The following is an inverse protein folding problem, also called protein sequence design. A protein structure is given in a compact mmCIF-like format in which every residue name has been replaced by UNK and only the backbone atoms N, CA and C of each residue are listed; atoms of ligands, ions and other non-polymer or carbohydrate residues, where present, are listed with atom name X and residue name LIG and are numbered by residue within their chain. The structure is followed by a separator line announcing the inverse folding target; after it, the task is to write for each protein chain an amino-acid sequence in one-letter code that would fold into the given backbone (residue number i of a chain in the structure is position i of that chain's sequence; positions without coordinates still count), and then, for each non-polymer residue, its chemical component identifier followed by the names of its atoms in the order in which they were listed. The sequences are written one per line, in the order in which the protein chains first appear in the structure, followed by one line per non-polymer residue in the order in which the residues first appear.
data_IF_603712966534
#
_entry.id   IF_603712966534
#
_cell.length_a   1.000
_cell.length_b   1.000
_cell.length_c   1.000
_cell.angle_alpha   90.00
_cell.angle_beta   90.00
_cell.angle_gamma   90.00
#
_symmetry.space_group_name_H-M   'P 1'
#
loop_
_entity.id
_entity.type
_entity.pdbx_description
1 polymer ?
#
# COMPACT_ATOMS: atom_id res chain seq x y z
N UNK A 1 -27.91 23.89 23.28
CA UNK A 1 -27.20 23.63 22.24
C UNK A 1 -26.46 22.38 22.94
N UNK A 2 -25.94 21.74 22.44
CA UNK A 2 -25.03 20.57 22.59
C UNK A 2 -23.60 20.46 22.39
N UNK A 3 -22.95 20.97 23.25
CA UNK A 3 -21.58 21.32 23.04
C UNK A 3 -20.97 20.08 23.58
N UNK A 4 -20.82 19.12 22.94
CA UNK A 4 -20.50 17.75 23.37
C UNK A 4 -19.38 17.64 22.38
N UNK A 5 -18.32 16.65 22.40
CA UNK A 5 -17.05 16.24 21.79
C UNK A 5 -17.86 15.18 21.48
N UNK A 6 -17.85 15.05 20.07
CA UNK A 6 -18.00 13.30 19.11
C UNK A 6 -16.50 12.65 19.48
N UNK A 7 -16.44 11.57 19.28
CA UNK A 7 -15.19 11.06 19.05
C UNK A 7 -15.27 10.38 17.38
N UNK A 8 -14.24 10.28 16.89
CA UNK A 8 -13.65 10.06 15.13
C UNK A 8 -12.45 10.27 15.13
N UNK A 9 -12.40 9.81 13.67
CA UNK A 9 -10.95 9.27 13.62
C UNK A 9 -10.64 10.11 11.84
N UNK A 10 -9.51 10.11 12.20
CA UNK A 10 -8.95 11.68 10.58
C UNK A 10 -9.02 10.23 9.96
N UNK A 11 -9.38 10.01 8.81
CA UNK A 11 -9.37 9.88 7.47
C UNK A 11 -8.35 10.44 6.48
N UNK A 12 -7.94 11.45 5.99
CA UNK A 12 -6.78 11.93 5.62
C UNK A 12 -6.33 13.56 5.90
N UNK A 13 -4.98 13.71 5.57
CA UNK A 13 -5.08 14.74 5.96
C UNK A 13 -3.79 15.56 5.06
N UNK A 14 -3.62 16.67 4.64
CA UNK A 14 -3.36 17.71 3.73
C UNK A 14 -2.30 18.22 3.81
N UNK A 15 -0.90 18.36 4.40
CA UNK A 15 0.02 19.04 5.75
C UNK A 15 0.15 20.70 4.66
N UNK A 16 0.24 20.73 3.66
CA UNK A 16 0.32 21.77 2.50
C UNK A 16 -0.65 22.17 2.78
N UNK A 17 -2.12 21.69 2.53
CA UNK A 17 -3.25 22.62 2.52
C UNK A 17 -4.09 22.74 3.82
N UNK A 18 -3.24 22.17 4.94
CA UNK A 18 -3.84 22.41 5.92
C UNK A 18 -5.22 21.73 6.14
N UNK A 19 -5.67 21.05 5.58
CA UNK A 19 -7.27 20.33 5.55
C UNK A 19 -7.27 18.96 5.49
N UNK A 20 -8.11 18.62 6.24
CA UNK A 20 -8.41 17.09 6.26
C UNK A 20 -9.99 16.96 6.38
N UNK A 21 -9.96 15.45 6.51
CA UNK A 21 -11.41 14.82 6.63
C UNK A 21 -11.50 13.94 8.10
N UNK A 22 -12.42 14.19 8.96
CA UNK A 22 -12.80 13.26 10.08
C UNK A 22 -13.95 12.65 9.90
N UNK A 23 -13.75 11.48 10.20
CA UNK A 23 -15.30 10.46 10.91
C UNK A 23 -15.73 10.03 11.86
N UNK A 24 -16.68 10.48 11.65
CA UNK A 24 -17.05 10.48 13.75
C UNK A 24 -17.98 9.08 13.07
N UNK A 25 -17.77 8.57 14.67
CA UNK A 25 -18.61 7.19 15.53
C UNK A 25 -19.61 6.83 14.38
N UNK A 26 -20.45 7.83 14.44
CA UNK A 26 -22.07 7.92 14.07
C UNK A 26 -21.72 7.67 12.29
N UNK A 27 -20.63 8.23 11.96
CA UNK A 27 -20.67 7.55 10.11
C UNK A 27 -20.56 8.98 9.44
N UNK A 28 -20.90 10.26 9.93
CA UNK A 28 -20.78 11.48 9.24
C UNK A 28 -19.09 11.79 8.97
N UNK A 29 -19.16 12.68 8.11
CA UNK A 29 -17.75 12.92 7.43
C UNK A 29 -17.83 14.39 7.42
N UNK A 30 -16.68 15.21 8.32
CA UNK A 30 -16.88 16.46 8.12
C UNK A 30 -15.12 17.06 7.72
N UNK A 31 -15.45 18.01 7.24
CA UNK A 31 -13.59 18.89 6.85
C UNK A 31 -13.39 19.50 7.86
N UNK A 32 -12.02 19.83 8.04
CA UNK A 32 -11.74 20.54 9.09
C UNK A 32 -10.40 21.22 8.55
N UNK A 33 -9.56 22.29 8.86
CA UNK A 33 -8.58 22.57 8.67
C UNK A 33 -7.53 23.43 10.04
N UNK A 34 -6.51 23.48 9.71
CA UNK A 34 -4.86 22.69 10.58
C UNK A 34 -5.21 24.01 11.68
N UNK A 35 -6.10 24.67 11.95
CA UNK A 35 -6.60 25.72 12.98
C UNK A 35 -7.03 25.39 14.45
N UNK A 36 -7.21 23.69 14.25
CA UNK A 36 -7.64 22.70 15.09
C UNK A 36 -7.09 22.36 15.98
N UNK A 37 -5.91 23.20 16.47
CA UNK A 37 -5.13 22.46 17.80
C UNK A 37 -4.49 21.28 18.08
N UNK A 38 -4.12 20.68 17.08
CA UNK A 38 -3.15 19.65 16.53
C UNK A 38 -2.40 19.85 15.99
N UNK A 39 -0.97 20.04 16.04
CA UNK A 39 0.11 20.22 15.50
C UNK A 39 0.31 19.24 14.33
N UNK A 40 -0.08 17.65 14.56
CA UNK A 40 0.76 16.76 13.37
C UNK A 40 -0.77 15.45 13.32
N UNK A 41 -1.81 16.05 12.80
CA UNK A 41 -2.77 14.94 12.81
C UNK A 41 -2.43 13.80 11.28
N UNK A 42 -2.35 12.57 12.25
CA UNK A 42 -2.21 11.53 11.02
C UNK A 42 -3.52 10.87 10.76
N UNK A 43 -3.45 10.19 9.70
CA UNK A 43 -4.53 9.54 9.36
C UNK A 43 -4.66 8.13 10.41
N UNK A 44 -6.24 7.81 10.56
CA UNK A 44 -6.12 6.83 11.44
C UNK A 44 -6.12 7.21 13.21
N UNK A 45 -5.73 8.29 13.62
CA UNK A 45 -5.71 9.28 14.64
C UNK A 45 -6.97 9.35 15.17
N UNK A 46 -7.25 8.92 16.61
CA UNK A 46 -8.73 9.15 17.21
C UNK A 46 -8.20 10.22 17.88
N UNK A 47 -9.92 11.06 17.49
CA UNK A 47 -9.80 12.57 18.03
C UNK A 47 -11.31 12.79 18.28
N UNK A 48 -11.38 13.74 19.23
CA UNK A 48 -12.64 14.29 19.62
C UNK A 48 -12.87 15.84 19.27
N UNK A 49 -13.95 15.51 18.33
CA UNK A 49 -14.44 16.36 17.52
C UNK A 49 -15.69 17.39 18.02
N UNK A 50 -15.51 18.37 18.50
CA UNK A 50 -16.70 19.66 18.52
C UNK A 50 -17.02 20.30 17.68
N UNK A 51 -18.13 20.51 17.06
CA UNK A 51 -18.85 21.30 16.60
C UNK A 51 -19.04 22.40 16.80
N UNK A 52 -18.27 23.41 16.53
CA UNK A 52 -18.63 24.71 16.77
C UNK A 52 -19.52 25.71 15.46
N UNK A 53 -20.29 25.99 16.17
CA UNK A 53 -21.30 26.62 15.01
C UNK A 53 -20.61 28.38 14.52
N UNK A 54 -19.92 28.14 13.16
CA UNK A 54 -19.10 29.33 13.12
C UNK A 54 -20.14 30.37 12.09
N UNK A 55 -19.37 31.46 12.21
CA UNK A 55 -20.36 32.69 12.21
C UNK A 55 -20.55 32.49 10.20
N UNK A 56 -19.80 32.29 10.15
CA UNK A 56 -19.45 32.26 8.27
C UNK A 56 -20.03 30.73 8.00
N UNK A 57 -20.87 29.63 7.61
CA UNK A 57 -21.63 28.77 7.27
C UNK A 57 -20.35 27.60 7.13
N UNK A 58 -19.58 27.49 7.78
CA UNK A 58 -18.21 27.05 7.90
C UNK A 58 -18.63 26.33 9.34
N UNK A 59 -18.87 25.12 9.77
CA UNK A 59 -18.72 24.74 10.82
C UNK A 59 -17.48 24.04 11.56
N UNK A 60 -16.69 24.93 12.03
CA UNK A 60 -15.38 24.97 12.82
C UNK A 60 -15.60 23.76 13.60
N UNK A 61 -14.76 22.95 13.05
CA UNK A 61 -14.22 21.85 14.39
C UNK A 61 -13.46 21.93 15.42
N UNK A 62 -13.29 21.67 16.78
CA UNK A 62 -12.47 21.83 17.36
C UNK A 62 -12.11 20.45 17.55
N UNK A 63 -10.70 19.87 17.33
CA UNK A 63 -10.30 18.90 17.58
C UNK A 63 -9.08 18.70 18.83
N UNK A 64 -9.93 17.69 19.47
CA UNK A 64 -9.05 17.27 21.17
C UNK A 64 -8.75 15.39 20.99
N UNK A 65 -7.09 15.32 21.75
CA UNK A 65 -6.29 14.13 21.95
C UNK A 65 -7.42 13.32 22.36
N UNK A 66 -8.13 12.74 22.95
CA UNK A 66 -8.42 12.10 24.38
C UNK A 66 -7.53 11.83 25.47
N UNK A 67 -8.02 12.49 26.36
CA UNK A 67 -6.82 12.81 27.42
C UNK A 67 -6.18 11.23 27.92
N UNK A 68 -5.07 10.96 27.26
CA UNK A 68 -4.75 9.16 27.91
C UNK A 68 -3.63 8.98 26.34
N UNK A 69 -2.65 9.56 26.25
CA UNK A 69 -1.36 8.86 25.21
C UNK A 69 -1.72 8.88 23.55
N UNK A 70 -0.76 9.48 23.02
CA UNK A 70 -1.08 8.28 21.38
C UNK A 70 -1.20 7.16 21.31
N UNK A 71 -2.44 6.78 21.82
CA UNK A 71 -2.60 5.52 21.74
C UNK A 71 -3.01 5.48 19.75
N UNK A 72 -1.86 4.73 19.38
CA UNK A 72 -1.50 4.56 18.35
C UNK A 72 -2.64 2.95 18.32
N UNK A 73 -3.44 2.98 17.74
CA UNK A 73 -4.48 1.93 18.07
C UNK A 73 -4.50 1.35 16.50
N UNK A 74 -3.53 0.08 16.52
CA UNK A 74 -3.10 -0.32 15.31
C UNK A 74 -4.60 -0.59 15.17
N UNK A 75 -4.82 0.01 13.27
CA UNK A 75 -6.39 -0.62 12.62
C UNK A 75 -6.79 -1.51 12.76
N UNK A 76 -7.41 -1.88 13.51
CA UNK A 76 -8.40 -3.39 13.56
C UNK A 76 -8.24 -3.73 11.90
N UNK A 77 -7.52 -5.26 11.36
CA UNK A 77 -7.38 -5.14 9.94
C UNK A 77 -9.17 -5.81 9.87
N UNK A 78 -9.24 -5.10 8.65
CA UNK A 78 -10.65 -4.96 7.97
C UNK A 78 -11.42 -6.37 7.82
N UNK A 79 -12.45 -6.55 8.42
CA UNK A 79 -13.02 -7.77 8.45
C UNK A 79 -12.86 -8.40 7.05
N UNK A 80 -12.24 -9.58 7.22
CA UNK A 80 -11.94 -10.42 5.96
C UNK A 80 -13.17 -10.79 5.64
N UNK A 81 -13.43 -10.71 4.31
CA UNK A 81 -14.64 -10.44 3.00
C UNK A 81 -14.97 -12.33 3.60
N UNK A 82 -16.37 -12.59 4.36
CA UNK A 82 -16.37 -13.97 4.26
C UNK A 82 -16.73 -14.44 2.81
N UNK A 83 -15.61 -15.32 2.79
CA UNK A 83 -15.31 -16.31 1.69
C UNK A 83 -16.84 -17.07 1.67
N UNK A 84 -17.97 -16.73 0.81
CA UNK A 84 -19.52 -17.38 0.84
C UNK A 84 -18.83 -18.97 0.21
N UNK A 85 -19.36 -19.79 0.97
CA UNK A 85 -18.43 -21.40 0.73
C UNK A 85 -19.37 -21.62 -1.00
N UNK A 86 -18.93 -21.46 -2.14
CA UNK A 86 -19.03 -21.38 -3.31
C UNK A 86 -18.80 -23.16 -2.88
N UNK A 87 -20.45 -23.85 -2.78
CA UNK A 87 -20.60 -25.37 -3.44
C UNK A 87 -20.29 -26.20 -4.41
N UNK A 88 -18.76 -26.58 -4.68
CA UNK A 88 -18.45 -26.96 -6.14
C UNK A 88 -18.40 -28.76 -5.81
N UNK A 89 -19.17 -29.44 -5.98
CA UNK A 89 -18.78 -30.42 -6.87
C UNK A 89 -18.12 -30.99 -6.51
N UNK A 90 -18.12 -32.39 -6.02
CA UNK A 90 -17.11 -33.74 -5.98
C UNK A 90 -17.54 -34.17 -7.47
N UNK A 91 -16.41 -34.35 -8.19
CA UNK A 91 -15.99 -35.94 -9.00
C UNK A 91 -14.62 -36.33 -9.52
N UNK A 92 -14.42 -37.33 -10.30
CA UNK A 92 -13.12 -38.04 -9.28
C UNK A 92 -12.29 -38.35 -10.29
N UNK A 93 -11.04 -38.88 -9.67
CA UNK A 93 -9.83 -39.74 -10.14
C UNK A 93 -10.08 -40.00 -11.52
N UNK A 94 -8.80 -39.57 -12.04
CA UNK A 94 -7.84 -39.91 -13.49
C UNK A 94 -6.33 -40.42 -13.31
N UNK A 95 -6.07 -40.80 -12.87
CA UNK A 95 -4.74 -41.58 -12.83
C UNK A 95 -3.96 -41.62 -14.53
N UNK A 96 -2.92 -40.91 -14.81
CA UNK A 96 -1.90 -41.19 -15.70
C UNK A 96 -0.46 -40.68 -15.06
N UNK A 97 -0.13 -41.52 -14.88
CA UNK A 97 1.76 -41.68 -14.99
C UNK A 97 2.09 -40.75 -16.86
N UNK A 98 2.69 -40.03 -16.35
CA UNK A 98 4.02 -39.73 -17.66
C UNK A 98 5.35 -38.92 -17.26
N UNK A 99 6.40 -38.84 -16.43
CA UNK A 99 7.53 -38.61 -17.20
C UNK A 99 7.85 -38.96 -18.03
N UNK A 100 8.59 -39.31 -19.18
CA UNK A 100 9.57 -38.09 -19.20
C UNK A 100 10.47 -37.30 -20.21
N UNK A 101 11.07 -35.98 -20.24
CA UNK A 101 12.71 -36.09 -20.65
C UNK A 101 13.34 -34.71 -20.77
N UNK A 102 14.66 -34.94 -20.05
CA UNK A 102 15.81 -34.37 -20.28
C UNK A 102 16.46 -34.06 -22.04
N UNK A 103 15.92 -32.56 -22.35
CA UNK A 103 17.09 -32.87 -23.88
C UNK A 103 17.63 -31.22 -23.54
N UNK A 104 18.23 -30.92 -23.96
CA UNK A 104 18.94 -29.32 -24.67
C UNK A 104 18.79 -29.10 -25.50
N UNK A 105 18.09 -27.82 -25.86
CA UNK A 105 17.97 -26.60 -26.69
C UNK A 105 18.60 -25.06 -26.32
N UNK A 106 19.74 -25.06 -26.70
CA UNK A 106 20.18 -24.49 -26.69
C UNK A 106 19.56 -23.37 -28.54
N UNK A 107 18.83 -22.46 -28.14
CA UNK A 107 18.01 -21.57 -28.93
C UNK A 107 17.84 -19.87 -28.46
N UNK A 108 19.43 -19.30 -28.69
CA UNK A 108 19.29 -17.76 -28.47
C UNK A 108 18.05 -17.09 -28.65
N UNK A 109 17.07 -16.96 -28.33
CA UNK A 109 16.10 -15.87 -28.21
C UNK A 109 16.51 -15.03 -27.44
N UNK A 110 16.85 -14.07 -27.96
CA UNK A 110 17.08 -12.58 -27.35
C UNK A 110 15.44 -12.36 -26.71
N UNK A 111 15.03 -12.67 -25.86
CA UNK A 111 13.92 -11.71 -25.67
C UNK A 111 13.66 -10.70 -25.11
N UNK A 112 13.62 -9.67 -25.92
CA UNK A 112 13.47 -7.84 -25.96
C UNK A 112 11.98 -7.99 -25.17
N UNK A 113 12.58 -8.12 -23.74
CA UNK A 113 11.05 -7.92 -22.97
C UNK A 113 10.21 -6.79 -23.05
N UNK A 114 8.97 -6.87 -24.05
CA UNK A 114 8.18 -6.06 -24.25
C UNK A 114 7.46 -5.14 -22.76
N UNK A 115 7.71 -3.70 -23.38
CA UNK A 115 7.16 -2.92 -23.00
C UNK A 115 5.84 -3.26 -21.84
N UNK A 116 6.11 -3.50 -20.33
CA UNK A 116 4.98 -3.44 -19.58
C UNK A 116 5.34 -4.77 -18.91
N UNK A 117 5.80 -5.99 -19.58
CA UNK A 117 5.94 -7.42 -18.45
C UNK A 117 7.11 -7.24 -17.27
N UNK A 118 6.20 -7.90 -16.34
CA UNK A 118 6.56 -7.46 -14.92
C UNK A 118 7.96 -8.60 -14.71
N UNK A 119 8.82 -8.41 -14.60
CA UNK A 119 10.35 -9.03 -14.33
C UNK A 119 10.34 -10.20 -13.15
N UNK A 120 10.30 -11.59 -13.35
CA UNK A 120 10.62 -12.72 -12.81
C UNK A 120 11.30 -12.40 -11.19
N UNK A 121 10.92 -12.24 -10.33
CA UNK A 121 11.82 -12.51 -9.15
C UNK A 121 13.14 -13.62 -9.15
N UNK A 122 13.95 -12.99 -8.81
CA UNK A 122 15.21 -13.73 -8.97
C UNK A 122 16.14 -13.45 -9.77
N UNK A 123 15.41 -12.70 -11.57
CA UNK A 123 16.48 -12.14 -12.36
C UNK A 123 17.64 -11.08 -11.88
N UNK A 124 18.53 -11.66 -12.29
CA UNK A 124 19.73 -10.67 -12.35
C UNK A 124 19.86 -9.68 -13.06
N UNK A 125 19.51 -8.42 -12.31
CA UNK A 125 20.05 -6.97 -13.33
C UNK A 125 21.10 -6.18 -13.08
N UNK A 126 21.40 -5.30 -14.03
CA UNK A 126 22.31 -4.53 -14.26
C UNK A 126 21.88 -3.00 -14.01
N UNK A 127 22.29 -2.27 -13.64
CA UNK A 127 21.73 -0.57 -12.83
C UNK A 127 22.83 0.31 -13.28
N UNK A 128 23.07 1.08 -14.23
CA UNK A 128 24.26 1.57 -14.71
C UNK A 128 25.02 2.56 -13.24
N UNK A 129 24.28 2.76 -11.79
CA UNK A 129 24.97 3.81 -11.38
C UNK A 129 24.86 2.44 -9.81
N UNK A 130 24.32 1.53 -10.22
CA UNK A 130 24.25 0.82 -8.60
C UNK A 130 25.19 -0.70 -8.60
N UNK A 131 25.37 -1.35 -10.09
CA UNK A 131 26.09 -1.96 -10.39
C UNK A 131 24.92 -3.26 -10.73
N UNK A 132 25.37 -4.65 -9.88
CA UNK A 132 24.75 -5.56 -9.97
C UNK A 132 23.81 -6.09 -9.11
N UNK A 133 22.52 -6.84 -9.66
CA UNK A 133 21.57 -6.93 -8.39
C UNK A 133 20.53 -8.15 -8.61
N UNK A 134 19.41 -8.69 -8.01
CA UNK A 134 18.35 -9.37 -8.26
C UNK A 134 17.27 -8.40 -8.35
N UNK A 135 16.28 -8.88 -8.98
CA UNK A 135 15.06 -8.35 -8.71
C UNK A 135 14.60 -9.69 -7.25
N UNK A 136 13.68 -8.26 -6.25
CA UNK A 136 12.98 -8.87 -5.44
C UNK A 136 11.42 -9.04 -5.52
N UNK A 137 11.26 -8.12 -5.83
CA UNK A 137 9.81 -7.45 -6.19
C UNK A 137 9.86 -6.99 -7.86
N UNK A 138 8.96 -7.31 -8.31
CA UNK A 138 8.30 -6.14 -9.96
C UNK A 138 6.76 -6.07 -9.86
N UNK A 139 6.60 -4.86 -10.46
CA UNK A 139 5.23 -4.49 -10.80
C UNK A 139 5.57 -4.53 -12.19
N UNK A 140 4.33 -3.50 -12.95
CA UNK A 140 5.00 -3.25 -14.56
C UNK A 140 5.47 -1.77 -14.83
N UNK A 141 6.29 -1.46 -13.64
CA UNK A 141 6.82 -0.25 -13.93
C UNK A 141 8.10 -0.39 -12.97
N UNK A 142 8.19 -0.84 -11.87
CA UNK A 142 9.17 -0.55 -10.80
C UNK A 142 9.57 -1.92 -10.61
N UNK A 143 10.74 -2.15 -10.40
CA UNK A 143 11.19 -3.04 -9.48
C UNK A 143 12.06 -2.63 -8.51
N UNK A 144 11.90 -3.70 -7.55
CA UNK A 144 12.85 -3.77 -6.14
C UNK A 144 14.19 -4.83 -6.16
N UNK A 145 15.17 -3.94 -6.07
CA UNK A 145 15.92 -4.89 -6.85
C UNK A 145 17.24 -4.80 -5.40
N UNK A 146 17.78 -6.20 -5.36
CA UNK A 146 18.81 -5.85 -4.06
C UNK A 146 19.97 -6.11 -4.61
N UNK A 147 20.79 -5.13 -4.48
CA UNK A 147 22.15 -4.62 -5.18
C UNK A 147 23.16 -5.71 -4.04
N UNK A 148 24.45 -6.23 -4.85
CA UNK A 148 25.42 -6.91 -4.23
C UNK A 148 26.34 -6.37 -4.60
N UNK A 149 27.64 -5.83 -3.48
CA UNK A 149 27.55 -6.78 -1.70
C UNK A 149 26.71 -5.95 -1.06
N UNK A 150 26.49 -4.83 -1.17
CA UNK A 150 25.85 -3.83 0.09
C UNK A 150 24.56 -4.49 0.41
N UNK A 151 24.13 -5.65 -0.05
CA UNK A 151 22.13 -5.74 0.05
C UNK A 151 21.62 -4.83 0.31
N UNK A 152 21.58 -3.31 -0.44
CA UNK A 152 20.83 -2.72 -0.21
C UNK A 152 19.33 -2.86 -1.14
N UNK A 153 18.63 -2.44 -1.11
CA UNK A 153 17.59 -2.65 -1.81
C UNK A 153 16.94 -1.44 -1.88
N UNK A 154 17.11 -1.31 -3.32
CA UNK A 154 16.08 0.03 -3.90
C UNK A 154 15.17 -0.71 -5.36
N UNK A 155 14.23 0.92 -5.14
CA UNK A 155 12.96 0.91 -6.17
C UNK A 155 13.29 1.26 -7.33
N UNK A 156 13.80 0.90 -7.92
CA UNK A 156 14.24 1.45 -9.55
C UNK A 156 13.39 1.10 -10.53
N UNK A 157 13.09 2.16 -11.63
CA UNK A 157 12.28 2.23 -13.21
C UNK A 157 12.90 0.71 -13.62
N UNK A 158 12.02 -0.32 -14.39
CA UNK A 158 12.28 -1.18 -15.06
C UNK A 158 13.05 -0.55 -16.73
N UNK A 159 12.44 0.43 -17.10
CA UNK A 159 13.29 1.21 -17.83
C UNK A 159 14.62 1.26 -18.13
N UNK A 160 14.94 1.50 -17.00
CA UNK A 160 16.52 2.04 -16.61
C UNK A 160 17.63 0.93 -15.99
N UNK A 161 17.09 -0.65 -16.08
CA UNK A 161 17.48 -2.07 -16.36
C UNK A 161 17.93 -2.95 -17.26
N UNK A 162 19.34 -3.28 -17.01
CA UNK A 162 19.69 -4.45 -18.06
C UNK A 162 19.21 -5.81 -17.52
N UNK A 163 18.64 -6.27 -18.15
CA UNK A 163 18.93 -7.79 -17.49
C UNK A 163 20.25 -8.49 -18.11
N UNK A 164 20.36 -9.00 -17.21
CA UNK A 164 21.22 -10.20 -17.14
C UNK A 164 21.02 -11.54 -17.36
N UNK A 165 20.73 -11.81 -18.76
CA UNK A 165 20.34 -13.59 -18.72
C UNK A 165 21.34 -14.38 -17.97
N UNK A 166 21.13 -15.01 -17.21
CA UNK A 166 22.09 -16.46 -17.19
C UNK A 166 22.24 -17.29 -18.12
N UNK A 167 23.68 -17.01 -18.92
CA UNK A 167 24.03 -17.97 -19.39
C UNK A 167 23.70 -19.74 -19.22
#
# INVERSE_FOLDING_TARGET
MVNSFEPGTILWFKPESGRGVVKLDQGRQYFFERKCGIDDPVKGLRVLVRMVEGEQAATSIELKLPAGGRSFAEPEPPPRPKRRASTKTKKPSGATSRRPKTGPKTGVVKRVVRKGESLERGISVAHPVHGHGFVVLSTSSMARIRFMPSQEERSIRIDDLEILEKS
#
